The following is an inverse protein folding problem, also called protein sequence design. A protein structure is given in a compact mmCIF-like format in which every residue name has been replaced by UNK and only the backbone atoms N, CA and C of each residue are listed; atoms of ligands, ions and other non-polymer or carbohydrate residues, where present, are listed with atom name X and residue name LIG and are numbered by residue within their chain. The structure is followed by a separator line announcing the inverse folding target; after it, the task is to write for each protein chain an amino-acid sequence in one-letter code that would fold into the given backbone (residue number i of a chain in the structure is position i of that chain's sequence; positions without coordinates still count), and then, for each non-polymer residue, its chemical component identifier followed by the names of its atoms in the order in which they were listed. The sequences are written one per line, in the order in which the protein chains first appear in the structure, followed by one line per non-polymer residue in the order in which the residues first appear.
data_IF_711125082762
#
_entry.id   IF_711125082762
#
_cell.length_a   1.000
_cell.length_b   1.000
_cell.length_c   1.000
_cell.angle_alpha   90.00
_cell.angle_beta   90.00
_cell.angle_gamma   90.00
#
_symmetry.space_group_name_H-M   'P 1'
#
loop_
_entity.id
_entity.type
_entity.pdbx_description
1 polymer ?
#
# COMPACT_ATOMS: atom_id res chain seq x y z
N UNK A 1 12.52 -22.25 1.65
CA UNK A 1 11.33 -23.29 1.43
C UNK A 1 10.13 -22.92 2.48
N UNK A 2 8.98 -22.73 2.20
CA UNK A 2 8.02 -22.47 3.16
C UNK A 2 7.46 -24.08 3.33
N UNK A 3 7.71 -24.65 4.47
CA UNK A 3 7.49 -25.45 5.08
C UNK A 3 5.61 -25.62 5.10
N UNK A 4 5.29 -26.50 4.83
CA UNK A 4 3.72 -26.66 4.35
C UNK A 4 3.67 -27.99 5.17
N UNK A 5 3.87 -27.95 6.66
CA UNK A 5 3.79 -28.86 7.47
C UNK A 5 2.17 -29.14 7.71
N UNK A 6 1.55 -29.43 7.74
CA UNK A 6 -0.10 -30.08 8.41
C UNK A 6 0.33 -30.76 9.69
N UNK A 7 0.53 -30.06 10.50
CA UNK A 7 0.47 -30.62 12.38
C UNK A 7 -1.34 -30.68 12.44
N UNK A 8 -1.92 -32.05 12.31
CA UNK A 8 -2.94 -31.87 13.52
C UNK A 8 -2.68 -31.89 14.94
N UNK A 9 -3.05 -30.56 15.90
CA UNK A 9 -3.29 -30.83 17.13
C UNK A 9 -2.92 -29.59 17.98
N UNK A 10 -2.40 -28.88 17.19
CA UNK A 10 -2.41 -27.24 18.00
C UNK A 10 -2.87 -26.42 17.24
N UNK A 11 -3.43 -24.97 18.27
CA UNK A 11 -4.07 -23.88 17.13
C UNK A 11 -3.20 -23.53 16.71
N UNK A 12 -2.88 -23.96 14.85
CA UNK A 12 -1.33 -22.94 14.49
C UNK A 12 -1.61 -21.28 14.32
N UNK A 13 -1.12 -20.71 14.95
CA UNK A 13 -0.94 -19.35 15.26
C UNK A 13 0.06 -18.79 13.55
N UNK A 14 -0.79 -18.11 12.85
CA UNK A 14 -0.05 -17.64 11.53
C UNK A 14 1.21 -16.11 11.53
N UNK A 15 2.25 -16.87 11.98
CA UNK A 15 3.21 -15.58 12.34
C UNK A 15 4.02 -15.20 11.58
N UNK A 16 4.60 -14.10 10.87
CA UNK A 16 5.99 -14.16 10.24
C UNK A 16 6.99 -14.33 11.73
N UNK A 17 7.98 -15.18 10.84
CA UNK A 17 9.03 -15.32 11.81
C UNK A 17 10.45 -14.78 11.70
N UNK A 18 10.26 -13.74 10.41
CA UNK A 18 11.74 -13.09 9.37
C UNK A 18 11.84 -12.25 10.48
N UNK A 19 13.70 -12.21 10.45
CA UNK A 19 14.38 -11.56 11.64
C UNK A 19 14.08 -10.51 11.81
N UNK A 20 14.09 -9.33 10.59
CA UNK A 20 13.96 -7.94 10.65
C UNK A 20 12.21 -7.61 9.74
N UNK A 21 11.73 -8.78 10.25
CA UNK A 21 9.94 -8.05 10.30
C UNK A 21 9.72 -7.02 11.31
N UNK A 22 9.01 -5.93 10.46
CA UNK A 22 8.47 -4.99 11.47
C UNK A 22 6.99 -5.02 11.98
N UNK A 23 6.97 -6.29 11.91
CA UNK A 23 5.86 -6.63 12.40
C UNK A 23 5.91 -7.71 13.74
N UNK A 24 6.36 -7.29 14.55
CA UNK A 24 6.81 -7.92 16.25
C UNK A 24 5.78 -9.49 16.57
N UNK A 25 6.42 -9.90 15.47
CA UNK A 25 5.45 -11.71 15.40
C UNK A 25 3.75 -11.82 15.97
N UNK A 26 2.97 -10.40 15.21
CA UNK A 26 1.98 -10.19 15.73
C UNK A 26 1.11 -11.16 14.85
N UNK A 27 0.16 -12.15 15.15
CA UNK A 27 -0.43 -13.18 14.07
C UNK A 27 -1.29 -12.61 13.31
N UNK A 28 -1.39 -13.14 12.16
CA UNK A 28 -2.33 -12.89 10.83
C UNK A 28 -3.68 -14.03 11.47
N UNK A 29 -4.90 -13.15 10.91
CA UNK A 29 -5.91 -13.32 10.99
C UNK A 29 -5.88 -14.80 10.14
N UNK A 30 -5.19 -15.07 9.18
CA UNK A 30 -5.70 -16.33 8.19
C UNK A 30 -4.16 -16.61 7.87
N UNK A 31 -3.95 -17.70 7.26
CA UNK A 31 -2.80 -18.51 6.70
C UNK A 31 -2.44 -17.71 5.52
N UNK A 32 -3.15 -17.55 4.25
CA UNK A 32 -3.19 -16.94 2.98
C UNK A 32 -2.75 -15.51 3.34
N UNK A 33 -2.88 -14.56 4.54
CA UNK A 33 -2.36 -13.29 4.44
C UNK A 33 -0.82 -13.48 5.11
N UNK A 34 -0.67 -14.53 5.50
CA UNK A 34 1.13 -14.49 6.36
C UNK A 34 1.47 -14.68 4.57
N UNK A 35 0.92 -16.03 3.93
CA UNK A 35 1.80 -16.27 2.78
C UNK A 35 1.95 -14.90 1.97
N UNK A 36 1.09 -13.95 1.36
CA UNK A 36 0.88 -12.99 1.07
C UNK A 36 1.82 -11.51 1.63
N UNK A 37 2.10 -12.07 2.57
CA UNK A 37 2.92 -10.88 3.59
C UNK A 37 4.57 -11.46 3.31
N UNK A 38 4.52 -12.69 3.47
CA UNK A 38 5.86 -13.47 3.33
C UNK A 38 6.80 -12.99 1.69
N UNK A 39 5.87 -12.16 0.57
CA UNK A 39 6.46 -12.22 -0.75
C UNK A 39 7.02 -10.62 -0.41
N UNK A 40 7.02 -10.28 0.75
CA UNK A 40 7.74 -8.85 0.94
C UNK A 40 9.23 -9.48 1.14
N UNK A 41 9.45 -10.44 2.05
CA UNK A 41 10.67 -10.54 2.29
C UNK A 41 11.79 -11.51 1.19
N UNK A 42 10.45 -12.52 0.46
CA UNK A 42 11.18 -13.12 -0.95
C UNK A 42 11.38 -12.41 -2.16
N UNK A 43 10.59 -11.15 -2.30
CA UNK A 43 10.46 -10.68 -3.25
C UNK A 43 9.43 -11.06 -4.35
N UNK A 44 8.84 -12.17 -4.23
CA UNK A 44 7.63 -12.79 -5.01
C UNK A 44 6.86 -11.87 -5.38
N UNK A 45 6.93 -11.87 -6.80
CA UNK A 45 5.41 -10.96 -7.52
C UNK A 45 4.91 -11.97 -8.32
N UNK A 46 3.93 -13.06 -8.33
CA UNK A 46 3.63 -13.95 -8.72
C UNK A 46 2.68 -13.35 -10.37
N UNK A 47 2.08 -12.19 -9.63
CA UNK A 47 0.89 -11.45 -10.34
C UNK A 47 1.56 -10.38 -11.48
N UNK A 48 1.95 -10.84 -12.96
CA UNK A 48 2.80 -10.40 -13.91
C UNK A 48 2.10 -9.68 -14.70
N UNK A 49 2.08 -8.15 -15.67
CA UNK A 49 1.38 -7.74 -16.55
C UNK A 49 1.22 -8.48 -17.62
N UNK A 50 0.57 -8.32 -18.40
CA UNK A 50 -0.08 -9.26 -19.76
C UNK A 50 0.29 -8.21 -20.84
N UNK A 51 0.73 -6.69 -20.91
CA UNK A 51 1.03 -6.11 -21.90
C UNK A 51 2.30 -5.96 -22.36
N UNK A 52 2.29 -6.66 -23.85
CA UNK A 52 3.49 -6.45 -24.31
C UNK A 52 4.33 -5.06 -24.30
N UNK A 53 5.61 -5.41 -24.39
CA UNK A 53 6.87 -4.77 -24.20
C UNK A 53 6.59 -4.05 -22.55
N UNK A 54 5.68 -4.92 -21.33
CA UNK A 54 5.59 -4.27 -19.96
C UNK A 54 6.14 -5.66 -19.21
N UNK A 55 7.31 -5.79 -18.50
CA UNK A 55 7.64 -6.41 -17.97
C UNK A 55 7.50 -6.11 -15.94
N UNK A 56 6.52 -5.88 -15.63
CA UNK A 56 6.10 -5.24 -14.50
C UNK A 56 5.47 -6.29 -14.07
N UNK A 57 5.76 -6.94 -12.60
CA UNK A 57 5.09 -7.78 -11.85
C UNK A 57 4.59 -7.06 -10.36
N UNK A 58 3.71 -7.88 -9.74
CA UNK A 58 3.78 -7.25 -8.23
C UNK A 58 3.02 -8.68 -7.47
N UNK A 59 3.20 -8.54 -5.94
CA UNK A 59 2.77 -9.20 -4.98
C UNK A 59 1.57 -9.23 -4.80
N UNK A 60 0.75 -8.76 -5.27
CA UNK A 60 -0.68 -8.62 -4.79
C UNK A 60 -1.36 -8.27 -6.13
N UNK A 61 -2.03 -8.78 -6.28
CA UNK A 61 -3.68 -8.70 -7.73
C UNK A 61 -4.13 -7.39 -8.11
N UNK A 62 -4.57 -7.26 -6.43
CA UNK A 62 -5.12 -5.52 -7.35
C UNK A 62 -4.53 -4.53 -7.28
N UNK A 63 -3.19 -4.58 -7.07
CA UNK A 63 -2.16 -3.65 -7.50
C UNK A 63 -1.60 -3.87 -9.15
N UNK A 64 -1.04 -5.24 -9.56
CA UNK A 64 -1.57 -5.83 -11.14
C UNK A 64 -2.92 -4.95 -11.46
N UNK A 65 -4.42 -5.24 -11.04
CA UNK A 65 -5.01 -4.63 -11.51
C UNK A 65 -5.25 -3.36 -12.01
N UNK A 66 -4.60 -1.95 -10.76
CA UNK A 66 -4.07 -0.91 -11.02
C UNK A 66 -3.33 -0.47 -11.95
N UNK A 67 -2.53 -1.31 -11.84
CA UNK A 67 -1.34 -0.89 -13.02
C UNK A 67 -1.96 -1.22 -14.59
N UNK A 68 -2.74 -1.98 -14.79
CA UNK A 68 -3.10 -2.36 -15.87
C UNK A 68 -3.92 -1.35 -16.68
N UNK A 69 -4.78 -0.29 -15.63
CA UNK A 69 -5.73 0.92 -16.54
C UNK A 69 -4.39 1.65 -16.27
N UNK A 70 -3.38 1.71 -16.09
CA UNK A 70 -1.88 2.76 -16.49
C UNK A 70 -1.98 2.32 -18.29
N UNK A 71 -2.01 1.74 -18.84
CA UNK A 71 -1.98 1.11 -20.13
C UNK A 71 -3.64 1.26 -20.81
N UNK A 72 -4.36 1.37 -20.03
CA UNK A 72 -6.05 1.35 -20.54
C UNK A 72 -6.27 2.64 -20.74
N UNK A 73 -5.55 3.54 -19.80
CA UNK A 73 -5.93 4.86 -19.43
C UNK A 73 -7.27 4.70 -18.38
N UNK A 74 -7.68 3.67 -17.69
CA UNK A 74 -9.08 3.57 -17.11
C UNK A 74 -9.34 4.18 -15.72
N UNK A 75 -9.76 5.34 -15.28
CA UNK A 75 -9.66 5.74 -14.01
C UNK A 75 -11.43 5.58 -13.33
N UNK A 76 -11.71 4.56 -12.88
CA UNK A 76 -13.13 4.76 -12.63
C UNK A 76 -13.56 5.13 -10.88
N UNK A 77 -12.10 6.01 -10.03
CA UNK A 77 -12.54 6.46 -8.84
C UNK A 77 -11.97 8.16 -9.58
N UNK A 78 -13.80 8.78 -9.57
CA UNK A 78 -13.89 10.10 -9.64
C UNK A 78 -13.90 10.37 -8.61
N UNK A 79 -13.37 11.71 -8.25
CA UNK A 79 -13.39 12.68 -7.29
C UNK A 79 -14.88 13.05 -6.99
N UNK A 80 -14.96 12.86 -5.92
CA UNK A 80 -17.11 13.53 -5.41
C UNK A 80 -16.93 14.52 -4.44
N UNK A 81 -15.73 15.78 -4.73
CA UNK A 81 -15.81 16.94 -4.28
C UNK A 81 -16.42 18.02 -5.17
N UNK A 82 -17.88 19.07 -5.24
CA UNK A 82 -18.48 19.68 -6.05
C UNK A 82 -17.27 20.86 -6.95
N UNK A 83 -17.51 20.81 -7.96
CA UNK A 83 -16.86 20.87 -9.31
C UNK A 83 -14.91 20.79 -9.26
N UNK A 84 -15.15 19.59 -8.69
CA UNK A 84 -13.54 18.60 -9.20
C UNK A 84 -13.97 17.99 -10.25
N UNK A 85 -13.59 17.72 -11.37
CA UNK A 85 -14.10 16.64 -12.20
C UNK A 85 -12.43 15.83 -12.40
N UNK A 86 -11.64 15.65 -11.10
CA UNK A 86 -10.49 14.91 -11.79
C UNK A 86 -11.02 12.87 -10.82
N UNK A 87 -10.16 12.59 -11.82
CA UNK A 87 -10.61 10.99 -11.67
C UNK A 87 -8.99 10.43 -12.02
N UNK A 88 -9.16 8.99 -11.09
CA UNK A 88 -8.07 8.51 -10.91
C UNK A 88 -8.12 6.47 -10.91
N UNK A 89 -6.83 6.12 -11.15
CA UNK A 89 -6.43 4.72 -11.27
C UNK A 89 -6.96 3.78 -10.31
N UNK A 90 -6.92 4.54 -9.06
CA UNK A 90 -7.17 3.85 -8.07
C UNK A 90 -8.16 4.72 -6.63
N UNK A 91 -8.65 4.16 -5.45
CA UNK A 91 -9.51 4.62 -4.59
C UNK A 91 -8.44 5.25 -4.12
N UNK A 92 -7.25 4.97 -3.61
CA UNK A 92 -6.41 5.77 -2.59
C UNK A 92 -5.83 6.93 -3.11
N UNK A 93 -5.77 6.59 -4.15
CA UNK A 93 -4.57 8.12 -4.97
C UNK A 93 -6.17 9.16 -4.74
N UNK A 94 -7.25 9.12 -5.35
CA UNK A 94 -8.89 9.75 -5.18
C UNK A 94 -8.33 10.19 -3.76
N UNK A 95 -8.60 9.16 -2.51
CA UNK A 95 -8.45 9.66 -1.15
C UNK A 95 -7.56 10.65 -0.66
N UNK A 96 -6.32 10.42 -1.32
CA UNK A 96 -4.93 11.10 -0.90
C UNK A 96 -5.36 12.76 -1.62
N UNK A 97 -5.61 12.50 -3.03
CA UNK A 97 -6.43 13.84 -3.23
C UNK A 97 -7.49 14.76 -2.85
N UNK A 98 -8.67 14.00 -2.86
CA UNK A 98 -9.52 14.56 -1.43
C UNK A 98 -8.94 15.09 -0.46
N UNK A 99 -7.89 14.75 0.66
CA UNK A 99 -7.64 14.74 1.42
C UNK A 99 -6.10 16.26 1.42
N UNK A 100 -5.89 16.23 0.38
CA UNK A 100 -4.85 17.13 -0.03
C UNK A 100 -5.60 18.47 -0.83
N UNK A 101 -6.48 18.27 -1.17
CA UNK A 101 -6.78 19.73 -2.39
C UNK A 101 -7.84 20.14 -1.70
N UNK A 102 -8.84 19.31 -0.76
CA UNK A 102 -10.42 19.58 -0.61
C UNK A 102 -10.45 19.89 0.52
N UNK A 103 -9.81 19.41 1.48
CA UNK A 103 -9.57 19.02 3.37
C UNK A 103 -8.53 20.49 3.37
N UNK A 104 -9.14 21.05 4.67
CA UNK A 104 -8.27 22.24 5.15
C UNK A 104 -7.04 21.26 6.27
N UNK A 105 -7.82 20.05 6.10
CA UNK A 105 -6.54 19.57 7.38
C UNK A 105 -5.14 19.15 7.45
N UNK A 106 -4.27 19.35 8.11
CA UNK A 106 -2.71 19.58 8.25
C UNK A 106 -2.70 18.68 8.92
N UNK A 107 -2.59 17.50 9.28
CA UNK A 107 -2.22 16.34 10.16
C UNK A 107 -0.69 16.29 10.53
N UNK A 108 0.06 16.56 9.13
CA UNK A 108 1.64 15.93 9.40
C UNK A 108 1.98 17.33 9.76
N UNK A 109 2.79 17.41 11.50
CA UNK A 109 3.16 18.58 12.15
C UNK A 109 4.78 18.60 11.86
N UNK A 110 5.45 19.40 12.13
CA UNK A 110 7.04 19.15 12.42
C UNK A 110 6.90 18.87 14.05
N UNK A 111 7.81 18.09 13.91
CA UNK A 111 8.63 17.75 15.80
C UNK A 111 9.78 18.55 15.43
N UNK A 112 10.06 19.54 15.34
CA UNK A 112 11.59 19.90 15.55
C UNK A 112 10.83 21.10 16.56
N UNK A 113 11.70 21.13 17.73
CA UNK A 113 11.56 21.96 18.88
C UNK A 113 11.38 23.58 18.36
N UNK A 114 10.32 23.99 18.68
CA UNK A 114 10.00 25.89 18.15
C UNK A 114 9.51 25.92 16.66
N UNK A 115 9.26 24.58 16.07
CA UNK A 115 8.69 25.14 14.83
C UNK A 115 7.17 24.51 14.75
N UNK A 116 6.37 25.41 14.60
CA UNK A 116 5.11 24.97 14.25
C UNK A 116 3.98 24.96 12.86
N UNK A 117 5.43 24.47 11.93
CA UNK A 117 4.57 24.38 10.34
C UNK A 117 4.09 22.92 10.40
N UNK A 118 3.00 22.85 9.93
CA UNK A 118 1.85 22.14 9.21
C UNK A 118 1.80 21.72 8.20
N UNK A 119 1.60 20.42 7.53
CA UNK A 119 1.56 20.01 6.40
C UNK A 119 0.49 18.99 5.73
N UNK A 120 -0.29 19.01 4.58
CA UNK A 120 -1.61 18.34 4.06
C UNK A 120 -0.60 16.89 3.71
N UNK A 121 0.51 16.50 3.38
CA UNK A 121 1.32 15.46 3.21
C UNK A 121 2.61 15.18 3.59
N UNK A 122 2.83 13.77 3.91
CA UNK A 122 4.22 13.38 4.51
C UNK A 122 5.37 13.84 3.44
N UNK A 123 5.23 13.95 2.22
CA UNK A 123 6.31 14.29 1.12
C UNK A 123 6.96 16.02 1.62
N UNK A 124 5.94 16.60 1.85
CA UNK A 124 6.30 18.22 1.78
C UNK A 124 6.77 18.11 3.57
N UNK A 125 5.95 17.54 4.61
CA UNK A 125 6.74 17.98 5.54
C UNK A 125 8.23 16.82 5.80
N UNK A 126 8.32 16.04 5.09
CA UNK A 126 9.81 15.50 4.51
C UNK A 126 10.86 16.22 3.77
N UNK A 127 10.53 17.25 3.45
CA UNK A 127 11.36 18.11 2.33
C UNK A 127 11.53 19.38 3.10
N UNK A 128 10.49 19.54 4.64
CA UNK A 128 10.77 20.91 5.06
C UNK A 128 11.65 19.92 5.73
N UNK A 129 12.06 19.20 6.95
CA UNK A 129 12.76 18.87 7.89
C UNK A 129 13.90 17.97 7.27
N UNK A 130 14.86 18.27 5.99
CA UNK A 130 15.81 17.77 5.50
C UNK A 130 16.34 19.13 5.88
#
# INVERSE_FOLDING_TARGET
HINNEHIHGERKEFVCRWRDCSREKKPFKAQYMLVVHMRRHTGEKPHKCTFEGCAKAYSRLENLKTHLRSHTGEKPYVCEHEGCNKAFSNASDRAKHQNRTHSNEKPYVCKISGCTKRYTDPSSLRKHVK
#
